data_IF_500359038525
#
_entry.id   IF_500359038525
#
_cell.length_a   1.000
_cell.length_b   1.000
_cell.length_c   1.000
_cell.angle_alpha   90.00
_cell.angle_beta   90.00
_cell.angle_gamma   90.00
#
_symmetry.space_group_name_H-M   'P 1'
#
loop_
_entity.id
_entity.type
_entity.pdbx_description
1 polymer ?
#
# COMPACT_ATOMS: atom_id res chain seq x y z
N UNK A 1 -31.84 -22.95 -10.13
CA UNK A 1 -31.20 -21.52 -9.14
C UNK A 1 -32.01 -20.52 -9.37
N UNK A 2 -31.94 -19.40 -8.29
CA UNK A 2 -32.21 -18.07 -8.57
C UNK A 2 -31.60 -17.40 -7.39
N UNK A 3 -31.99 -15.96 -7.20
CA UNK A 3 -31.20 -15.01 -6.50
C UNK A 3 -29.31 -14.85 -6.17
N UNK A 4 -29.10 -14.63 -7.36
CA UNK A 4 -27.50 -15.16 -8.14
C UNK A 4 -27.13 -13.93 -7.83
N UNK A 5 -26.09 -13.61 -6.26
CA UNK A 5 -25.70 -12.49 -5.78
C UNK A 5 -24.07 -12.56 -5.84
N UNK A 6 -23.26 -11.81 -6.16
CA UNK A 6 -22.03 -11.36 -6.55
C UNK A 6 -21.47 -9.94 -5.94
N UNK A 7 -21.04 -9.41 -4.98
CA UNK A 7 -19.95 -8.20 -4.64
C UNK A 7 -19.01 -8.38 -4.32
N UNK A 8 -18.25 -7.25 -5.58
CA UNK A 8 -16.82 -6.94 -6.24
C UNK A 8 -16.23 -6.77 -4.87
N UNK A 9 -15.56 -7.32 -4.54
CA UNK A 9 -14.15 -7.50 -3.28
C UNK A 9 -12.83 -7.60 -3.86
N UNK A 10 -12.17 -7.95 -4.74
CA UNK A 10 -10.96 -7.54 -5.27
C UNK A 10 -10.60 -5.87 -5.60
N UNK A 11 -10.92 -5.36 -5.86
CA UNK A 11 -10.86 -3.73 -5.37
C UNK A 11 -10.10 -3.42 -6.68
N UNK A 12 -9.49 -3.97 -7.77
CA UNK A 12 -8.54 -3.76 -8.88
C UNK A 12 -9.74 -3.22 -10.25
N UNK A 13 -9.65 -2.37 -10.58
CA UNK A 13 -10.18 -1.55 -11.85
C UNK A 13 -10.13 -2.44 -12.71
N UNK A 14 -11.23 -2.69 -13.63
CA UNK A 14 -11.14 -4.05 -14.76
C UNK A 14 -11.04 -5.39 -14.14
N UNK A 15 -11.35 -5.36 -13.45
CA UNK A 15 -11.35 -6.83 -12.62
C UNK A 15 -12.63 -7.03 -11.25
N UNK A 16 -12.84 -8.43 -11.15
CA UNK A 16 -13.98 -8.50 -10.35
C UNK A 16 -13.55 -9.67 -9.03
N UNK A 17 -13.02 -9.64 -8.28
CA UNK A 17 -13.59 -10.80 -7.39
C UNK A 17 -14.18 -10.95 -6.28
N UNK A 18 -14.56 -11.60 -5.73
CA UNK A 18 -15.48 -11.90 -4.26
C UNK A 18 -16.54 -13.49 -4.15
N UNK A 19 -17.27 -13.40 -3.46
CA UNK A 19 -17.86 -14.60 -3.56
C UNK A 19 -19.22 -14.75 -4.16
N UNK A 20 -19.36 -15.45 -5.74
CA UNK A 20 -21.02 -15.53 -5.82
C UNK A 20 -21.94 -16.92 -5.22
N UNK A 21 -22.72 -16.01 -4.95
CA UNK A 21 -23.80 -17.27 -4.00
C UNK A 21 -25.10 -16.98 -4.72
N UNK A 22 -26.16 -18.16 -4.56
CA UNK A 22 -26.88 -18.30 -5.16
C UNK A 22 -28.27 -19.22 -3.96
N UNK A 23 -29.58 -19.33 -4.57
CA UNK A 23 -30.19 -20.25 -3.99
C UNK A 23 -30.37 -21.09 -4.81
N UNK A 24 -30.52 -22.89 -4.38
CA UNK A 24 -30.84 -23.97 -5.04
C UNK A 24 -32.45 -23.75 -5.63
N UNK A 25 -32.27 -24.59 -7.09
CA UNK A 25 -33.48 -25.02 -7.57
C UNK A 25 -34.41 -25.99 -6.08
N UNK A 26 -35.93 -25.64 -6.46
CA UNK A 26 -36.81 -26.96 -5.31
C UNK A 26 -36.47 -28.41 -5.39
N UNK A 27 -36.01 -28.26 -7.12
CA UNK A 27 -35.56 -30.22 -7.42
C UNK A 27 -34.12 -29.60 -7.36
N UNK A 28 -33.17 -29.00 -6.11
CA UNK A 28 -31.45 -29.69 -5.88
C UNK A 28 -31.25 -31.47 -5.87
N UNK A 29 -32.51 -32.32 -5.47
CA UNK A 29 -31.74 -33.74 -5.17
C UNK A 29 -31.47 -34.41 -6.93
N UNK A 30 -31.65 -33.46 -7.85
CA UNK A 30 -31.78 -34.02 -9.23
C UNK A 30 -30.41 -33.33 -9.92
N UNK A 31 -30.05 -32.52 -9.05
CA UNK A 31 -28.84 -31.69 -9.57
C UNK A 31 -27.65 -32.20 -8.94
N UNK A 32 -26.56 -32.61 -9.55
CA UNK A 32 -25.20 -32.99 -9.53
C UNK A 32 -24.49 -32.01 -9.01
N UNK A 33 -23.99 -31.12 -9.40
CA UNK A 33 -23.44 -29.63 -9.87
C UNK A 33 -23.52 -28.57 -10.35
N UNK A 34 -23.53 -27.55 -9.92
CA UNK A 34 -23.63 -26.22 -10.37
C UNK A 34 -22.73 -26.09 -11.42
N UNK A 35 -22.83 -25.10 -12.53
CA UNK A 35 -21.68 -24.76 -13.29
C UNK A 35 -21.73 -22.87 -13.32
N UNK A 36 -20.70 -22.57 -12.95
CA UNK A 36 -20.38 -20.99 -13.04
C UNK A 36 -19.98 -20.23 -14.16
N UNK A 37 -20.45 -19.70 -14.99
CA UNK A 37 -19.52 -19.53 -16.21
C UNK A 37 -19.29 -17.87 -16.29
N UNK A 38 -18.69 -17.17 -16.44
CA UNK A 38 -18.44 -15.90 -16.93
C UNK A 38 -18.46 -15.74 -18.98
N UNK A 39 -19.42 -14.51 -18.98
CA UNK A 39 -19.93 -14.56 -20.30
C UNK A 39 -19.97 -12.86 -21.01
N UNK A 40 -20.19 -12.92 -22.24
CA UNK A 40 -20.40 -11.01 -22.51
C UNK A 40 -21.75 -10.69 -22.72
N UNK A 41 -22.71 -11.85 -22.68
CA UNK A 41 -23.98 -11.14 -22.04
C UNK A 41 -24.78 -12.82 -21.42
N UNK A 42 -26.57 -12.48 -21.17
CA UNK A 42 -26.96 -13.30 -20.66
C UNK A 42 -27.56 -15.03 -21.32
N UNK A 43 -27.02 -14.67 -23.08
CA UNK A 43 -27.33 -15.95 -23.58
C UNK A 43 -26.15 -17.01 -23.54
N UNK A 44 -25.11 -16.79 -23.04
CA UNK A 44 -23.93 -17.58 -22.85
C UNK A 44 -23.05 -16.79 -24.03
N UNK A 45 -23.23 -16.14 -24.78
CA UNK A 45 -21.99 -15.78 -25.42
C UNK A 45 -20.51 -15.70 -24.87
N UNK A 46 -19.84 -16.37 -25.80
CA UNK A 46 -18.13 -16.85 -25.38
C UNK A 46 -17.53 -16.62 -23.92
N UNK A 47 -18.94 -17.72 -23.18
CA UNK A 47 -18.65 -17.91 -21.96
C UNK A 47 -17.66 -18.89 -21.89
N UNK A 48 -17.04 -18.47 -20.24
CA UNK A 48 -15.58 -19.32 -20.02
C UNK A 48 -16.01 -19.70 -18.37
N UNK A 49 -16.04 -21.53 -18.88
CA UNK A 49 -15.99 -21.75 -17.56
C UNK A 49 -15.01 -21.49 -16.42
N UNK A 50 -15.57 -21.02 -15.50
CA UNK A 50 -15.18 -20.90 -13.96
C UNK A 50 -15.00 -21.91 -13.08
N UNK A 51 -16.01 -22.04 -13.02
CA UNK A 51 -15.78 -23.12 -11.36
C UNK A 51 -17.40 -24.56 -11.67
N UNK A 52 -16.57 -25.58 -11.01
CA UNK A 52 -17.69 -26.76 -11.63
C UNK A 52 -18.00 -26.56 -9.86
N UNK A 53 -19.48 -26.70 -9.31
CA UNK A 53 -19.61 -26.50 -7.70
C UNK A 53 -20.71 -27.61 -7.39
N UNK A 54 -20.16 -28.51 -6.28
CA UNK A 54 -20.92 -29.65 -6.00
C UNK A 54 -22.05 -28.91 -5.69
N UNK A 55 -22.92 -29.98 -5.94
CA UNK A 55 -24.38 -29.99 -5.25
C UNK A 55 -24.67 -29.84 -3.66
N UNK A 56 -25.10 -28.83 -2.64
CA UNK A 56 -24.47 -28.79 -1.23
C UNK A 56 -24.06 -27.45 -0.98
N UNK A 57 -23.17 -27.30 -2.37
CA UNK A 57 -22.29 -26.02 -2.15
C UNK A 57 -23.22 -25.02 -2.84
N UNK A 58 -23.51 -23.59 -2.47
CA UNK A 58 -24.43 -23.01 -3.34
C UNK A 58 -23.42 -21.07 -3.67
N UNK A 59 -22.15 -21.36 -2.96
CA UNK A 59 -21.17 -20.16 -2.90
C UNK A 59 -20.19 -20.82 -3.96
N UNK A 60 -19.24 -19.90 -4.71
CA UNK A 60 -17.73 -20.12 -5.00
C UNK A 60 -17.03 -18.65 -5.22
N UNK A 61 -15.46 -18.68 -4.75
CA UNK A 61 -15.37 -17.61 -4.91
C UNK A 61 -15.03 -17.08 -6.23
N UNK A 62 -14.77 -16.23 -6.63
CA UNK A 62 -14.35 -15.59 -8.30
C UNK A 62 -13.30 -14.68 -7.57
N UNK A 63 -12.57 -14.94 -8.59
CA UNK A 63 -10.68 -14.00 -8.00
C UNK A 63 -10.30 -13.78 -9.53
N UNK A 64 -9.74 -12.23 -9.78
CA UNK A 64 -9.08 -11.62 -10.94
C UNK A 64 -9.78 -12.09 -11.86
N UNK A 65 -11.42 -11.80 -12.32
CA UNK A 65 -12.05 -12.11 -13.07
C UNK A 65 -12.09 -10.41 -14.00
N UNK A 66 -11.68 -10.75 -15.14
CA UNK A 66 -11.52 -9.58 -16.10
C UNK A 66 -13.20 -9.07 -16.68
N UNK A 67 -13.67 -8.05 -16.02
CA UNK A 67 -15.23 -7.82 -16.16
C UNK A 67 -15.11 -7.25 -17.30
N UNK A 68 -14.15 -6.15 -18.18
CA UNK A 68 -14.50 -5.51 -19.31
C UNK A 68 -14.46 -6.06 -20.42
N UNK A 69 -14.42 -7.69 -20.18
CA UNK A 69 -14.34 -8.77 -21.36
C UNK A 69 -15.74 -9.17 -21.15
N UNK A 70 -16.09 -9.71 -19.62
CA UNK A 70 -17.38 -10.60 -20.09
C UNK A 70 -17.97 -10.22 -18.28
N UNK A 71 -18.45 -9.21 -18.87
CA UNK A 71 -19.07 -8.43 -17.47
C UNK A 71 -20.73 -9.19 -16.58
N UNK A 72 -20.89 -10.90 -17.48
CA UNK A 72 -21.99 -11.35 -17.14
C UNK A 72 -22.14 -12.63 -16.45
N UNK A 73 -22.37 -12.85 -15.22
CA UNK A 73 -22.07 -14.48 -14.60
C UNK A 73 -23.23 -15.14 -14.82
N UNK A 74 -23.10 -16.49 -15.16
CA UNK A 74 -23.90 -17.35 -15.55
C UNK A 74 -24.02 -18.69 -14.39
N UNK A 75 -25.33 -19.08 -13.81
CA UNK A 75 -25.05 -20.65 -13.15
C UNK A 75 -25.74 -21.30 -13.81
N UNK A 76 -25.67 -22.49 -13.98
CA UNK A 76 -26.36 -23.28 -14.61
C UNK A 76 -26.67 -24.82 -13.46
N UNK A 77 -27.70 -25.29 -13.66
CA UNK A 77 -27.88 -26.29 -12.77
C UNK A 77 -27.19 -27.57 -13.58
N UNK A 78 -26.79 -28.86 -13.46
CA UNK A 78 -25.78 -29.75 -14.23
C UNK A 78 -26.76 -30.84 -13.76
N UNK A 79 -27.51 -32.06 -14.18
CA UNK A 79 -28.13 -33.60 -13.69
C UNK A 79 -26.97 -34.50 -13.99
N UNK A 80 -27.00 -35.74 -13.90
CA UNK A 80 -26.79 -36.93 -14.47
C UNK A 80 -26.94 -36.97 -16.02
N UNK A 81 -28.17 -36.58 -16.59
CA UNK A 81 -28.07 -36.91 -18.16
C UNK A 81 -27.66 -35.48 -18.46
N UNK A 82 -28.26 -33.96 -18.41
CA UNK A 82 -27.84 -33.04 -19.27
C UNK A 82 -27.28 -31.48 -17.79
N UNK A 83 -26.66 -30.87 -18.49
CA UNK A 83 -26.63 -29.26 -18.01
C UNK A 83 -28.39 -28.72 -18.53
N UNK A 84 -28.52 -27.79 -17.96
CA UNK A 84 -29.78 -27.01 -18.06
C UNK A 84 -29.66 -26.09 -19.51
N UNK A 85 -30.44 -25.68 -19.93
CA UNK A 85 -30.23 -25.06 -21.32
C UNK A 85 -30.18 -23.37 -20.76
N UNK A 86 -30.90 -23.14 -19.74
CA UNK A 86 -31.30 -21.18 -19.64
C UNK A 86 -30.37 -21.53 -18.31
N UNK A 87 -29.58 -20.34 -18.00
CA UNK A 87 -28.83 -19.92 -17.03
C UNK A 87 -29.47 -18.92 -15.87
N UNK A 88 -29.32 -18.88 -14.71
CA UNK A 88 -29.28 -17.84 -13.69
C UNK A 88 -28.29 -16.60 -14.26
N UNK A 89 -28.57 -15.06 -14.27
CA UNK A 89 -27.43 -14.69 -14.45
C UNK A 89 -27.96 -13.56 -13.91
N UNK A 90 -26.59 -12.50 -14.31
CA UNK A 90 -26.28 -11.22 -12.80
C UNK A 90 -24.97 -10.59 -14.23
N UNK A 91 -25.44 -9.44 -13.71
CA UNK A 91 -24.40 -8.41 -14.41
C UNK A 91 -23.64 -8.05 -13.08
N UNK A 92 -22.11 -8.30 -13.16
CA UNK A 92 -21.32 -7.66 -12.03
C UNK A 92 -20.81 -6.47 -12.05
N UNK A 93 -20.70 -6.20 -11.34
CA UNK A 93 -21.00 -4.33 -11.00
C UNK A 93 -18.66 -4.52 -10.30
N UNK A 94 -17.94 -4.02 -10.92
CA UNK A 94 -16.53 -3.85 -10.73
C UNK A 94 -16.30 -2.16 -10.08
N UNK A 95 -16.12 -2.74 -8.47
CA UNK A 95 -15.66 -1.80 -7.32
C UNK A 95 -14.23 -1.51 -7.67
N UNK A 96 -14.27 -0.47 -7.78
CA UNK A 96 -12.45 -0.23 -7.48
C UNK A 96 -12.19 0.84 -6.13
N UNK A 97 -11.08 0.55 -5.54
CA UNK A 97 -10.80 1.22 -4.51
C UNK A 97 -9.63 1.71 -3.86
N UNK A 98 -8.99 2.39 -5.09
CA UNK A 98 -7.64 2.72 -5.03
C UNK A 98 -7.87 4.26 -4.29
N UNK A 99 -7.07 4.70 -3.30
CA UNK A 99 -6.48 5.60 -2.64
C UNK A 99 -6.16 7.33 -3.66
N UNK A 100 -6.20 8.34 -3.31
CA UNK A 100 -5.85 9.30 -4.19
C UNK A 100 -5.05 10.44 -3.34
N UNK A 101 -4.46 11.29 -4.08
CA UNK A 101 -3.73 12.62 -3.39
C UNK A 101 -3.22 12.06 -1.95
N UNK A 102 -2.01 11.10 -2.78
CA UNK A 102 -0.88 10.46 -1.33
C UNK A 102 0.54 11.75 -1.92
N UNK A 103 0.65 12.05 -0.48
CA UNK A 103 1.56 12.89 -0.14
C UNK A 103 2.40 12.48 0.99
N UNK A 104 3.77 12.77 1.56
CA UNK A 104 4.93 12.47 1.94
C UNK A 104 5.20 13.62 2.23
N UNK A 105 5.75 13.70 3.63
CA UNK A 105 6.88 14.76 3.91
C UNK A 105 7.87 13.72 5.19
N UNK A 106 9.23 13.55 4.36
CA UNK A 106 10.26 13.46 5.61
C UNK A 106 10.75 14.47 5.79
N UNK A 107 10.68 13.80 7.18
CA UNK A 107 11.28 15.25 8.28
C UNK A 107 12.39 14.90 9.19
N UNK A 108 13.09 13.20 8.50
CA UNK A 108 14.40 12.91 9.18
C UNK A 108 15.38 13.40 7.82
N UNK A 109 16.37 13.58 8.29
CA UNK A 109 17.88 14.81 7.89
C UNK A 109 19.00 13.47 7.78
N UNK A 110 18.85 12.57 8.20
CA UNK A 110 19.71 11.58 8.14
C UNK A 110 19.87 10.48 6.80
N UNK A 111 20.91 10.51 5.78
CA UNK A 111 20.79 9.70 4.81
C UNK A 111 20.53 8.35 5.16
N UNK A 112 19.48 7.60 4.36
CA UNK A 112 19.18 6.89 4.22
C UNK A 112 18.26 6.64 5.25
N UNK A 113 17.29 7.16 5.88
CA UNK A 113 16.61 7.19 6.71
C UNK A 113 15.06 7.93 6.89
N UNK A 114 13.91 7.54 7.40
CA UNK A 114 12.60 7.93 7.18
C UNK A 114 12.07 8.90 8.59
N UNK A 115 11.66 10.03 8.46
CA UNK A 115 10.82 9.98 9.42
C UNK A 115 9.83 11.03 9.48
N UNK A 116 8.64 10.99 9.74
CA UNK A 116 7.31 12.09 8.86
C UNK A 116 5.74 11.11 8.66
N UNK A 117 5.26 12.31 8.05
CA UNK A 117 3.83 11.73 7.61
C UNK A 117 3.52 11.32 6.43
N UNK A 118 2.83 10.47 6.15
CA UNK A 118 2.61 10.14 5.06
C UNK A 118 0.81 10.26 4.81
N UNK A 119 0.07 10.76 4.13
CA UNK A 119 -1.26 11.11 4.06
C UNK A 119 -1.73 10.71 2.59
N UNK A 120 -3.14 10.36 2.61
CA UNK A 120 -4.13 9.96 1.32
C UNK A 120 -5.52 10.60 1.90
N UNK A 121 -6.25 10.32 0.52
CA UNK A 121 -7.34 10.81 0.66
C UNK A 121 -8.15 9.04 0.21
N UNK A 122 -8.97 8.75 0.95
CA UNK A 122 -9.91 7.53 1.23
C UNK A 122 -10.40 7.01 -0.50
N UNK A 123 -10.29 6.14 -0.85
CA UNK A 123 -11.78 5.86 -2.00
C UNK A 123 -12.82 5.95 -2.16
N UNK A 124 -13.60 6.08 -3.13
CA UNK A 124 -15.22 6.40 -3.05
C UNK A 124 -15.47 4.77 -2.55
N UNK A 125 -15.02 3.53 -2.57
CA UNK A 125 -15.51 2.19 -2.06
C UNK A 125 -14.82 2.04 -0.75
N UNK A 126 -14.32 3.19 -0.04
CA UNK A 126 -14.13 2.59 1.27
C UNK A 126 -14.56 1.61 1.95
N UNK A 127 -16.22 1.49 2.21
CA UNK A 127 -16.82 0.68 2.83
C UNK A 127 -16.46 -0.99 2.83
N UNK A 128 -15.85 -0.93 1.91
CA UNK A 128 -15.35 -2.40 1.46
C UNK A 128 -14.01 -2.60 1.62
N UNK A 129 -12.71 -1.42 2.12
CA UNK A 129 -11.53 -1.59 2.63
C UNK A 129 -11.27 -1.63 4.22
N UNK A 130 -10.91 -3.07 4.56
CA UNK A 130 -10.92 -3.31 5.66
C UNK A 130 -9.40 -2.80 6.00
N UNK A 131 -8.52 -2.71 5.59
CA UNK A 131 -6.87 -2.18 5.96
C UNK A 131 -6.66 -1.37 4.37
N UNK A 132 -5.67 -0.65 5.12
CA UNK A 132 -4.75 0.07 3.71
C UNK A 132 -3.48 -0.40 4.34
N UNK A 133 -2.36 -1.29 3.39
CA UNK A 133 -1.00 -2.25 3.30
C UNK A 133 -0.26 -1.01 2.49
N UNK A 134 0.65 -0.63 3.79
CA UNK A 134 1.47 0.28 2.99
C UNK A 134 3.05 -0.33 3.01
N UNK A 135 3.37 -0.34 1.94
CA UNK A 135 4.98 -0.84 1.53
C UNK A 135 5.76 0.26 1.09
N UNK A 136 7.20 -0.21 1.63
CA UNK A 136 8.34 0.13 1.12
C UNK A 136 8.71 -0.77 -0.37
N UNK A 137 9.05 0.07 -1.59
CA UNK A 137 9.39 -0.91 -3.18
C UNK A 137 10.68 -0.49 -3.54
N UNK A 138 10.90 -1.21 -4.65
CA UNK A 138 11.96 -0.81 -5.67
C UNK A 138 11.39 0.09 -6.91
N UNK A 139 10.22 -0.31 -7.05
CA UNK A 139 9.50 -0.27 -8.31
C UNK A 139 7.93 0.78 -8.10
N UNK A 140 7.38 0.90 -9.14
CA UNK A 140 5.70 1.51 -9.29
C UNK A 140 4.75 0.23 -8.88
N UNK A 141 5.16 -0.99 -8.70
CA UNK A 141 3.99 -2.57 -9.38
C UNK A 141 4.87 -3.44 -7.91
N UNK A 142 5.53 -3.04 -7.08
CA UNK A 142 5.62 -3.82 -5.84
C UNK A 142 6.89 -4.43 -6.07
N UNK A 143 7.81 -4.56 -6.51
CA UNK A 143 8.79 -5.41 -7.01
C UNK A 143 9.89 -5.16 -5.61
N UNK A 144 10.17 -6.30 -5.11
CA UNK A 144 11.62 -6.13 -3.87
C UNK A 144 10.20 -5.37 -2.48
N UNK A 145 8.95 -5.52 -2.76
CA UNK A 145 8.64 -4.76 -1.24
C UNK A 145 8.56 -5.61 0.26
N UNK A 146 8.21 -4.35 0.83
CA UNK A 146 9.02 -4.41 2.38
C UNK A 146 7.49 -3.63 2.98
N UNK A 147 6.77 -4.44 4.11
CA UNK A 147 5.48 -4.25 4.18
C UNK A 147 5.67 -2.81 5.82
N UNK A 148 5.57 -1.73 5.83
CA UNK A 148 6.13 -1.00 6.95
C UNK A 148 4.65 -0.97 7.85
N UNK A 149 3.58 -0.94 7.56
CA UNK A 149 2.13 -0.74 8.28
C UNK A 149 0.87 -1.39 7.47
N UNK A 150 0.33 -1.79 7.79
CA UNK A 150 -1.17 -2.10 7.86
C UNK A 150 -2.08 -1.60 8.97
N UNK A 151 -2.36 -0.72 8.07
CA UNK A 151 -3.75 0.32 8.65
C UNK A 151 -4.89 -0.08 9.08
N UNK A 152 -5.92 0.46 9.73
CA UNK A 152 -7.15 0.01 9.74
C UNK A 152 -7.95 0.98 8.47
N UNK A 153 -9.02 0.16 7.93
CA UNK A 153 -9.56 1.05 6.65
C UNK A 153 -10.53 2.35 7.01
N UNK A 154 -10.83 3.13 8.33
CA UNK A 154 -11.21 4.30 8.54
C UNK A 154 -9.94 5.40 8.47
N UNK A 155 -8.82 4.87 8.45
CA UNK A 155 -7.51 5.59 8.77
C UNK A 155 -6.95 5.80 7.57
N UNK A 156 -6.55 7.47 7.27
CA UNK A 156 -6.15 7.59 5.88
C UNK A 156 -4.70 8.21 6.27
N UNK A 157 -3.75 8.15 7.33
CA UNK A 157 -3.06 8.55 7.07
C UNK A 157 -1.83 7.61 8.16
N UNK A 158 -0.46 7.41 8.04
CA UNK A 158 0.69 6.73 8.38
C UNK A 158 1.73 7.80 9.11
N UNK A 159 2.24 7.58 10.24
CA UNK A 159 3.46 8.24 10.93
C UNK A 159 4.71 7.06 10.79
N UNK A 160 5.57 7.46 10.28
CA UNK A 160 6.87 7.19 10.25
C UNK A 160 7.77 7.59 11.71
N UNK A 161 8.25 6.61 12.48
CA UNK A 161 9.19 6.78 13.33
C UNK A 161 10.36 7.91 12.85
N UNK A 162 11.24 8.40 13.90
CA UNK A 162 12.46 9.10 13.24
C UNK A 162 13.27 8.02 12.97
N UNK A 163 14.54 8.25 12.58
CA UNK A 163 15.37 7.34 11.84
C UNK A 163 15.35 5.67 11.59
N UNK A 164 13.81 5.72 10.88
CA UNK A 164 13.18 4.42 10.10
C UNK A 164 13.69 4.26 8.71
N UNK A 165 14.78 2.61 8.65
CA UNK A 165 15.53 2.93 7.07
C UNK A 165 14.02 2.59 6.26
N UNK A 166 15.29 4.22 5.01
CA UNK A 166 14.23 3.47 3.91
C UNK A 166 14.88 2.23 2.90
N UNK A 167 15.63 1.06 3.73
CA UNK A 167 16.31 0.15 3.22
C UNK A 167 16.50 -0.20 1.54
N UNK A 168 17.43 1.23 0.89
CA UNK A 168 17.19 1.78 0.02
C UNK A 168 16.06 1.58 -1.11
N UNK A 169 14.74 1.52 -0.97
CA UNK A 169 14.20 1.45 -1.69
C UNK A 169 13.58 3.16 -2.07
N UNK A 170 12.96 3.34 -3.10
CA UNK A 170 12.49 4.52 -3.95
C UNK A 170 11.11 4.65 -4.19
N UNK A 171 10.11 3.63 -3.71
CA UNK A 171 8.97 3.90 -3.61
C UNK A 171 8.21 3.61 -2.22
N UNK A 172 7.16 4.08 -1.85
CA UNK A 172 5.69 3.97 -0.76
C UNK A 172 4.58 3.33 -1.88
N UNK A 173 4.16 2.09 -1.63
CA UNK A 173 3.45 1.57 -2.37
C UNK A 173 1.99 1.51 -1.03
N UNK A 174 1.16 2.20 -1.58
CA UNK A 174 -0.43 2.15 -0.85
C UNK A 174 -1.55 0.96 -1.87
N UNK A 175 -1.74 -0.12 -0.81
CA UNK A 175 -2.72 -1.06 -1.35
C UNK A 175 -3.80 -1.04 -0.69
N UNK A 176 -5.24 -1.09 -1.12
CA UNK A 176 -6.10 -1.54 -0.37
C UNK A 176 -6.71 -3.16 0.07
N UNK A 177 -7.35 -3.63 0.75
CA UNK A 177 -7.47 -4.84 1.78
C UNK A 177 -9.05 -4.82 1.74
N UNK A 178 -9.96 -5.45 0.75
CA UNK A 178 -10.96 -5.73 1.91
C UNK A 178 -10.91 -7.24 2.25
N UNK A 179 -12.12 -7.98 3.00
CA UNK A 179 -12.64 -8.97 3.17
C UNK A 179 -11.96 -9.98 3.01
N UNK A 180 -12.28 -10.00 1.45
CA UNK A 180 -11.90 -11.25 0.66
C UNK A 180 -10.00 -11.07 0.02
N UNK A 181 -9.56 -9.60 -0.28
CA UNK A 181 -8.22 -9.84 -0.97
C UNK A 181 -7.51 -8.20 -0.89
N UNK A 182 -6.51 -8.53 -0.97
CA UNK A 182 -5.10 -6.99 -0.98
C UNK A 182 -5.55 -6.96 -2.31
N UNK A 183 -6.02 -5.75 -2.79
CA UNK A 183 -6.01 -5.25 -4.21
C UNK A 183 -4.16 -5.65 -5.24
N UNK A 184 -4.44 -5.98 -6.23
CA UNK A 184 -3.11 -6.30 -6.77
C UNK A 184 -2.19 -5.13 -7.42
N UNK A 185 -2.63 -3.83 -7.68
CA UNK A 185 -2.13 -2.77 -8.63
C UNK A 185 -2.64 -1.76 -7.35
N UNK A 186 -0.94 -1.23 -7.20
CA UNK A 186 -0.72 -0.20 -5.73
C UNK A 186 -1.38 1.17 -6.25
N UNK A 187 -1.74 1.91 -5.59
CA UNK A 187 -1.14 3.01 -6.18
C UNK A 187 0.66 3.47 -5.06
N UNK A 188 1.41 4.04 -6.41
CA UNK A 188 3.03 4.20 -5.83
C UNK A 188 2.93 5.72 -5.80
N UNK A 189 3.70 6.20 -5.03
CA UNK A 189 4.39 7.73 -4.71
C UNK A 189 6.29 7.45 -4.54
N UNK A 190 6.83 8.40 -5.21
CA UNK A 190 7.96 8.20 -5.59
C UNK A 190 8.54 9.12 -3.77
N UNK A 191 9.47 8.18 -3.16
CA UNK A 191 10.07 8.39 -2.20
C UNK A 191 11.31 9.61 -2.56
N UNK A 192 10.91 10.30 -1.64
CA UNK A 192 12.63 11.66 -1.64
C UNK A 192 12.91 10.97 0.28
N UNK A 193 14.22 10.61 0.02
CA UNK A 193 14.50 10.80 1.37
C UNK A 193 15.33 12.25 1.39
N UNK A 194 15.21 13.36 2.69
CA UNK A 194 15.57 14.01 3.12
C UNK A 194 17.14 14.24 3.96
N UNK A 195 18.40 14.62 3.20
CA UNK A 195 19.44 14.57 4.17
C UNK A 195 19.47 15.95 4.21
N UNK A 196 19.89 16.84 5.21
CA UNK A 196 20.53 17.69 5.53
C UNK A 196 22.19 17.59 6.13
N UNK A 197 22.77 17.43 5.94
CA UNK A 197 24.35 17.38 5.82
C UNK A 197 25.58 18.31 5.82
N UNK A 198 25.84 18.73 6.99
CA UNK A 198 26.85 20.39 7.60
C UNK A 198 27.85 19.88 6.80
N UNK A 199 28.78 20.85 5.85
CA UNK A 199 30.24 20.66 5.31
C UNK A 199 31.39 21.47 5.62
N UNK A 200 31.98 21.09 5.39
CA UNK A 200 33.38 22.15 5.55
C UNK A 200 33.51 21.99 6.93
N UNK A 201 33.26 21.49 7.95
CA UNK A 201 33.74 21.51 9.25
C UNK A 201 35.00 21.87 9.30
N UNK A 202 35.24 23.08 10.32
CA UNK A 202 36.64 24.29 10.73
C UNK A 202 36.90 24.05 12.13
N UNK A 203 37.84 23.92 12.60
CA UNK A 203 37.46 24.28 14.13
C UNK A 203 39.67 25.21 14.35
N UNK A 204 39.68 26.45 14.69
CA UNK A 204 40.65 27.18 15.20
C UNK A 204 40.67 27.14 16.65
N UNK A 205 41.67 26.36 16.89
CA UNK A 205 41.99 26.55 18.59
C UNK A 205 42.82 28.11 18.51
N UNK A 206 41.91 28.34 19.31
CA UNK A 206 42.93 30.09 20.70
C UNK A 206 43.19 29.64 22.09
N UNK A 207 43.17 28.48 22.67
CA UNK A 207 43.87 28.36 23.96
C UNK A 207 45.05 27.94 23.72
N UNK A 208 45.87 28.41 24.72
CA UNK A 208 47.35 27.38 25.02
C UNK A 208 47.75 26.80 26.08
N UNK A 209 46.25 25.95 26.77
CA UNK A 209 46.15 24.89 27.76
C UNK A 209 46.23 23.75 27.30
N UNK A 210 47.05 22.82 27.83
CA UNK A 210 47.59 21.50 27.36
C UNK A 210 46.08 21.12 28.11
N UNK A 211 45.44 20.10 27.34
CA UNK A 211 44.12 19.10 27.33
C UNK A 211 42.95 20.21 27.35
N UNK A 212 42.71 21.60 26.78
CA UNK A 212 41.82 22.66 27.05
C UNK A 212 41.34 22.81 25.65
N UNK A 213 39.91 23.21 24.57
CA UNK A 213 39.16 23.47 23.90
C UNK A 213 39.02 24.97 23.91
N UNK A 214 39.26 25.87 23.70
CA UNK A 214 39.30 27.39 23.14
C UNK A 214 39.09 27.51 21.66
N UNK A 215 38.49 28.28 21.07
CA UNK A 215 38.21 28.40 19.94
C UNK A 215 36.72 28.66 19.29
N UNK A 216 36.85 28.92 17.57
CA UNK A 216 36.20 29.14 16.87
C UNK A 216 35.81 27.61 15.76
N UNK A 217 34.45 27.35 15.91
CA UNK A 217 34.27 26.30 15.19
C UNK A 217 33.43 26.37 14.21
N UNK A 218 33.88 26.53 12.78
CA UNK A 218 32.60 26.90 11.57
C UNK A 218 32.00 25.66 10.66
N UNK A 219 31.15 25.90 10.24
CA UNK A 219 30.75 24.60 8.99
C UNK A 219 29.84 25.51 7.62
N UNK A 220 29.89 24.57 6.95
CA UNK A 220 29.05 25.42 5.81
C UNK A 220 27.33 24.17 5.97
N UNK A 221 26.23 25.42 5.75
CA UNK A 221 25.02 24.56 5.73
C UNK A 221 24.45 23.84 4.48
N UNK A 222 23.82 22.51 5.33
CA UNK A 222 23.35 21.62 4.04
C UNK A 222 23.05 22.52 2.41
N UNK A 223 22.84 22.04 1.73
CA UNK A 223 22.34 22.49 0.27
C UNK A 223 20.96 22.95 0.62
N UNK A 224 20.35 21.81 1.25
CA UNK A 224 18.98 21.82 1.44
C UNK A 224 18.90 22.09 3.31
N UNK A 225 18.43 23.47 3.22
CA UNK A 225 17.97 23.70 4.73
C UNK A 225 16.83 23.96 5.28
N UNK A 226 15.60 23.73 4.18
CA UNK A 226 14.50 24.05 4.60
C UNK A 226 13.30 23.61 5.47
N UNK A 227 14.10 22.31 6.30
CA UNK A 227 14.00 21.74 7.84
C UNK A 227 14.74 21.48 8.29
N UNK A 228 15.98 22.21 8.43
CA UNK A 228 16.98 22.61 9.64
C UNK A 228 16.18 23.47 10.01
N UNK A 229 15.93 23.13 11.90
CA UNK A 229 15.67 24.22 12.82
C UNK A 229 17.00 24.79 13.61
N UNK A 230 18.45 24.08 13.72
CA UNK A 230 19.12 24.39 14.92
C UNK A 230 20.01 23.31 14.52
N UNK A 231 21.01 23.42 14.85
CA UNK A 231 22.40 22.55 15.40
C UNK A 231 22.76 22.13 16.34
N UNK A 232 23.10 21.06 16.64
CA UNK A 232 23.84 20.75 17.88
C UNK A 232 25.38 20.26 17.88
N UNK A 233 26.42 20.69 18.86
CA UNK A 233 27.59 20.41 18.35
C UNK A 233 27.94 19.54 19.39
N UNK A 234 29.03 18.39 18.95
CA UNK A 234 28.95 17.57 20.25
C UNK A 234 30.41 17.47 19.50
N UNK A 235 31.29 16.87 21.13
CA UNK A 235 33.13 16.17 21.12
C UNK A 235 33.03 14.56 20.84
N UNK A 236 33.43 14.48 20.05
CA UNK A 236 33.33 12.59 20.07
C UNK A 236 34.77 12.04 20.42
N UNK A 237 34.78 11.13 20.55
CA UNK A 237 36.12 9.81 20.36
C UNK A 237 36.62 9.65 18.98
N UNK A 238 35.45 9.64 18.05
CA UNK A 238 35.92 8.92 17.00
C UNK A 238 34.96 9.67 15.69
N UNK A 239 35.16 9.39 14.16
CA UNK A 239 34.25 10.39 13.52
C UNK A 239 33.12 9.65 13.39
N UNK A 240 32.46 8.54 13.90
CA UNK A 240 31.66 8.04 14.36
C UNK A 240 30.48 8.19 15.30
N UNK A 241 30.87 9.12 16.12
CA UNK A 241 30.35 9.71 17.44
C UNK A 241 30.31 9.37 18.79
N UNK A 242 31.16 8.21 18.49
CA UNK A 242 31.52 7.24 19.60
C UNK A 242 31.66 8.02 21.21
N UNK A 243 31.38 7.58 22.24
CA UNK A 243 31.32 8.63 23.69
C UNK A 243 30.90 9.77 23.08
N UNK A 244 30.12 10.55 22.51
CA UNK A 244 29.60 12.06 22.02
C UNK A 244 28.88 12.75 22.99
N UNK A 245 29.70 13.82 22.96
CA UNK A 245 29.31 14.77 24.28
C UNK A 245 28.46 15.79 24.10
N UNK A 246 27.71 16.50 24.19
CA UNK A 246 27.33 17.99 23.78
C UNK A 246 28.05 18.92 23.99
N UNK A 247 28.66 19.96 23.04
CA UNK A 247 29.44 21.22 23.61
C UNK A 247 28.28 22.65 23.64
N UNK A 248 28.28 23.05 24.48
CA UNK A 248 27.28 24.12 24.10
C UNK A 248 26.15 23.83 24.07
N UNK A 249 24.88 24.67 24.22
CA UNK A 249 23.40 24.74 23.46
C UNK A 249 23.51 24.29 22.35
N UNK A 250 21.95 23.81 22.19
CA UNK A 250 21.59 24.19 20.37
C UNK A 250 22.03 25.55 20.18
N UNK A 251 22.27 25.61 18.76
CA UNK A 251 22.36 26.77 18.13
C UNK A 251 21.27 27.19 17.06
N UNK A 252 20.37 28.05 17.09
CA UNK A 252 19.72 28.22 16.45
C UNK A 252 20.00 28.05 14.93
N UNK A 253 19.26 27.96 13.85
CA UNK A 253 19.41 28.07 12.14
C UNK A 253 20.64 29.42 12.07
N UNK A 254 21.24 29.48 11.37
CA UNK A 254 22.25 30.67 10.81
C UNK A 254 22.94 30.75 11.67
N UNK A 255 23.76 30.22 12.84
CA UNK A 255 24.69 30.16 13.06
C UNK A 255 25.52 29.49 13.00
N UNK A 256 26.14 29.50 11.86
CA UNK A 256 27.23 28.64 11.28
C UNK A 256 28.82 29.23 11.51
N UNK A 257 28.77 29.81 12.30
CA UNK A 257 30.25 30.89 12.56
C UNK A 257 30.23 30.95 14.23
#
# INVERSE_FOLDING_TARGET
>A
VSNLDCLDRDLDLGETGGVVSWTPPASAGRVILYRVYASTDFNGTDKVLWADVPVGTNAADLFDFPYRTRPVLLVYSKSALAKQTTPVGLVQIDAQASVDNVSFTDLDLDEGELGGYLKWVAPIADFLVTRYMVYLANDTTGGGRVLQSAVDGSENNLTFAADSPSLNLTHLLIYTKSSFVEQSTPISFVLYDSAALVENVSYIGRDLDLLQLGGVTAWNPPADSAQVVGYRVYLAEDSTGTGRSQVGLELPFGTNM
#
